data_IF_974465207639
#
_entry.id   IF_974465207639
#
_cell.length_a   1.000
_cell.length_b   1.000
_cell.length_c   1.000
_cell.angle_alpha   90.00
_cell.angle_beta   90.00
_cell.angle_gamma   90.00
#
_symmetry.space_group_name_H-M   'P 1'
#
loop_
_entity.id
_entity.type
_entity.pdbx_description
1 polymer ?
#
# COMPACT_ATOMS: atom_id res chain seq x y z
N UNK A 1 -42.65 -65.14 -19.48
CA UNK A 1 -43.61 -64.04 -19.36
C UNK A 1 -44.10 -64.62 -18.18
N UNK A 2 -43.76 -63.75 -16.79
CA UNK A 2 -42.88 -62.33 -16.67
C UNK A 2 -42.31 -62.12 -15.28
N UNK A 3 -41.25 -61.52 -15.43
CA UNK A 3 -41.17 -60.00 -14.57
C UNK A 3 -41.36 -60.24 -12.87
N UNK A 4 -39.82 -60.50 -11.88
CA UNK A 4 -39.84 -59.13 -11.23
C UNK A 4 -38.51 -59.12 -10.89
N UNK A 5 -38.39 -57.00 -10.70
CA UNK A 5 -37.09 -57.43 -10.16
C UNK A 5 -37.22 -56.51 -9.18
N UNK A 6 -35.95 -56.33 -7.88
CA UNK A 6 -35.29 -55.21 -6.77
C UNK A 6 -34.48 -56.31 -6.08
N UNK A 7 -33.42 -55.69 -6.14
CA UNK A 7 -32.92 -53.98 -6.04
C UNK A 7 -32.25 -54.02 -4.57
N UNK A 8 -30.86 -54.23 -4.49
CA UNK A 8 -30.32 -53.57 -3.34
C UNK A 8 -28.68 -53.27 -3.47
N UNK A 9 -29.40 -51.90 -3.82
CA UNK A 9 -27.63 -50.69 -3.88
C UNK A 9 -26.88 -50.98 -2.52
N UNK A 10 -26.02 -51.29 -3.04
CA UNK A 10 -24.50 -50.78 -1.96
C UNK A 10 -23.88 -49.34 -1.87
N UNK A 11 -24.09 -49.00 -0.76
CA UNK A 11 -23.79 -46.98 -0.67
C UNK A 11 -22.37 -47.37 0.04
N UNK A 12 -21.47 -47.03 -1.11
CA UNK A 12 -19.87 -47.09 -0.74
C UNK A 12 -20.08 -46.00 -0.13
N UNK A 13 -19.81 -45.27 1.11
CA UNK A 13 -19.38 -44.03 1.34
C UNK A 13 -17.61 -43.68 1.38
N UNK A 14 -17.47 -42.69 0.47
CA UNK A 14 -16.25 -42.18 0.49
C UNK A 14 -15.36 -41.31 1.46
N UNK A 15 -14.17 -41.76 2.09
CA UNK A 15 -13.30 -41.23 2.67
C UNK A 15 -12.27 -40.55 1.91
N UNK A 16 -12.52 -39.54 1.15
CA UNK A 16 -11.56 -38.82 0.56
C UNK A 16 -11.48 -36.96 1.13
N UNK A 17 -11.11 -36.44 2.21
CA UNK A 17 -10.89 -35.41 1.91
C UNK A 17 -9.29 -35.03 2.95
N UNK A 18 -8.77 -35.43 1.80
CA UNK A 18 -7.18 -34.86 2.15
C UNK A 18 -6.90 -33.04 1.40
N UNK A 19 -7.00 -32.08 1.84
CA UNK A 19 -7.13 -30.91 1.00
C UNK A 19 -5.90 -30.84 1.81
N UNK A 20 -4.85 -30.72 0.35
CA UNK A 20 -3.42 -30.12 0.73
C UNK A 20 -3.82 -28.70 0.21
N UNK A 21 -3.64 -27.81 0.62
CA UNK A 21 -3.61 -26.49 0.38
C UNK A 21 -2.24 -26.19 -0.10
N UNK A 22 -1.91 -26.72 -1.68
CA UNK A 22 -0.91 -26.10 -2.26
C UNK A 22 -1.04 -24.96 -2.59
N UNK A 23 0.00 -23.84 -2.02
CA UNK A 23 -0.20 -22.23 -2.77
C UNK A 23 -0.20 -22.46 -3.76
N UNK A 24 -0.75 -22.49 -5.18
CA UNK A 24 -0.66 -22.30 -6.02
C UNK A 24 0.35 -21.18 -6.35
N UNK A 25 1.72 -21.00 -6.19
CA UNK A 25 2.72 -20.15 -6.57
C UNK A 25 2.21 -20.03 -8.33
N UNK A 26 1.21 -19.28 -8.40
CA UNK A 26 1.15 -18.86 -9.85
C UNK A 26 2.44 -18.27 -10.41
N UNK A 27 3.38 -18.84 -12.11
CA UNK A 27 4.21 -18.29 -11.96
C UNK A 27 4.50 -17.19 -12.58
N UNK A 28 4.82 -16.32 -11.93
CA UNK A 28 5.18 -15.20 -12.80
C UNK A 28 6.38 -15.49 -14.22
N UNK A 29 6.56 -16.88 -14.19
CA UNK A 29 7.72 -17.59 -15.34
C UNK A 29 6.95 -17.26 -16.47
N UNK A 30 5.48 -17.65 -16.21
CA UNK A 30 4.76 -17.85 -17.63
C UNK A 30 4.43 -16.97 -18.74
N UNK A 31 5.86 -17.07 -19.55
CA UNK A 31 5.49 -15.80 -20.77
C UNK A 31 6.62 -14.45 -20.33
N UNK A 32 7.62 -15.25 -19.84
CA UNK A 32 8.91 -14.05 -19.24
C UNK A 32 9.36 -14.19 -20.62
N UNK A 33 9.71 -12.92 -21.42
CA UNK A 33 9.85 -12.31 -22.84
C UNK A 33 11.25 -12.78 -23.16
N UNK A 34 11.22 -13.80 -24.30
CA UNK A 34 13.14 -14.30 -24.59
C UNK A 34 13.97 -13.28 -23.94
N UNK A 35 14.12 -12.02 -23.99
CA UNK A 35 15.45 -11.44 -23.59
C UNK A 35 15.93 -11.77 -22.54
N UNK A 36 15.54 -12.50 -21.72
CA UNK A 36 15.84 -13.50 -20.64
C UNK A 36 17.07 -14.45 -20.72
N UNK A 37 16.88 -14.60 -22.20
CA UNK A 37 17.87 -15.94 -22.58
C UNK A 37 18.77 -15.20 -22.97
N UNK A 38 18.98 -14.07 -24.12
CA UNK A 38 19.44 -13.36 -24.65
C UNK A 38 20.61 -12.71 -23.78
N UNK A 39 20.27 -12.41 -22.45
CA UNK A 39 20.86 -11.72 -21.16
C UNK A 39 21.27 -13.27 -20.99
N UNK A 40 21.08 -14.03 -20.51
CA UNK A 40 21.83 -15.18 -20.09
C UNK A 40 22.65 -15.57 -20.61
N UNK A 41 22.81 -15.47 -22.12
CA UNK A 41 24.10 -16.16 -22.73
C UNK A 41 25.26 -14.79 -22.61
N UNK A 42 24.98 -13.45 -22.91
CA UNK A 42 26.27 -12.92 -22.70
C UNK A 42 26.67 -12.59 -21.17
N UNK A 43 25.75 -12.57 -20.45
CA UNK A 43 26.42 -12.88 -19.00
C UNK A 43 26.77 -14.07 -17.94
N UNK A 44 26.56 -15.44 -19.28
CA UNK A 44 26.96 -16.37 -18.84
C UNK A 44 28.56 -16.65 -18.85
N UNK A 45 29.53 -15.42 -19.54
CA UNK A 45 30.73 -15.17 -19.66
C UNK A 45 31.40 -14.59 -18.20
N UNK A 46 30.39 -13.52 -17.56
CA UNK A 46 30.64 -13.04 -16.53
C UNK A 46 30.13 -13.06 -15.31
N UNK A 47 29.15 -13.96 -15.17
CA UNK A 47 28.55 -14.05 -14.06
C UNK A 47 28.86 -15.69 -13.26
N UNK A 48 29.39 -16.17 -12.57
CA UNK A 48 29.60 -17.37 -11.76
C UNK A 48 28.63 -18.32 -11.45
N UNK A 49 27.35 -17.77 -11.37
CA UNK A 49 25.56 -18.26 -10.64
C UNK A 49 24.80 -18.49 -12.01
N UNK A 50 25.23 -17.74 -13.47
CA UNK A 50 24.73 -18.40 -14.28
C UNK A 50 25.30 -19.47 -15.36
N UNK A 51 26.50 -20.15 -14.82
CA UNK A 51 27.47 -21.13 -15.70
C UNK A 51 27.03 -22.38 -15.22
N UNK A 52 27.14 -23.52 -15.72
CA UNK A 52 27.23 -24.73 -15.28
C UNK A 52 27.90 -24.80 -14.21
N UNK A 53 27.83 -25.44 -13.24
CA UNK A 53 26.57 -26.42 -13.25
C UNK A 53 25.45 -25.38 -12.95
N UNK A 54 25.08 -24.54 -12.27
CA UNK A 54 24.06 -23.85 -11.45
C UNK A 54 23.11 -23.74 -12.45
N UNK A 55 23.37 -22.84 -13.90
CA UNK A 55 22.34 -22.82 -14.37
C UNK A 55 21.41 -24.31 -15.00
N UNK A 56 21.86 -25.15 -14.85
CA UNK A 56 21.96 -26.48 -15.71
C UNK A 56 20.97 -27.10 -14.43
N UNK A 57 21.00 -26.81 -13.43
CA UNK A 57 20.74 -27.41 -12.05
C UNK A 57 18.98 -27.37 -12.07
N UNK A 58 17.85 -28.19 -11.83
CA UNK A 58 16.94 -27.85 -11.14
C UNK A 58 16.46 -27.01 -10.49
N UNK A 59 14.97 -25.96 -10.71
CA UNK A 59 14.98 -24.89 -9.99
C UNK A 59 14.70 -24.98 -8.39
N UNK A 60 14.64 -26.55 -7.99
CA UNK A 60 14.35 -26.99 -6.42
C UNK A 60 15.29 -27.40 -6.02
N UNK A 61 16.84 -27.73 -6.52
CA UNK A 61 17.96 -27.65 -6.14
C UNK A 61 18.59 -26.14 -5.46
N UNK A 62 19.55 -25.83 -4.57
CA UNK A 62 19.89 -24.36 -4.27
C UNK A 62 20.70 -23.89 -5.21
N UNK A 63 21.28 -24.63 -6.13
CA UNK A 63 21.97 -24.16 -7.48
C UNK A 63 21.07 -23.71 -8.26
N UNK A 64 20.18 -24.69 -8.68
CA UNK A 64 19.26 -23.49 -9.59
C UNK A 64 18.30 -22.47 -9.16
N UNK A 65 17.96 -22.84 -7.88
CA UNK A 65 17.04 -21.60 -7.91
C UNK A 65 17.74 -20.16 -7.34
N UNK A 66 19.00 -20.38 -6.88
CA UNK A 66 20.58 -19.44 -7.34
C UNK A 66 20.41 -18.76 -8.48
N UNK A 67 20.46 -19.75 -9.65
CA UNK A 67 21.09 -19.20 -10.69
C UNK A 67 19.71 -18.48 -11.29
N UNK A 68 18.47 -18.77 -10.78
CA UNK A 68 17.22 -18.14 -11.34
C UNK A 68 17.19 -16.79 -10.53
N UNK A 69 17.42 -16.84 -9.27
CA UNK A 69 17.47 -15.47 -8.69
C UNK A 69 18.57 -14.33 -8.96
N UNK A 70 19.38 -15.01 -9.37
CA UNK A 70 20.93 -13.99 -9.75
C UNK A 70 20.90 -13.20 -11.26
N UNK A 71 19.20 -14.32 -12.24
CA UNK A 71 19.23 -14.00 -13.41
C UNK A 71 17.99 -12.80 -13.36
N UNK A 72 17.61 -12.87 -12.68
CA UNK A 72 16.71 -11.73 -12.17
C UNK A 72 16.80 -10.73 -11.34
N UNK A 73 18.15 -11.14 -10.54
CA UNK A 73 18.58 -9.56 -9.76
C UNK A 73 19.20 -8.50 -11.31
N UNK A 74 20.32 -9.43 -11.85
CA UNK A 74 20.61 -8.97 -13.21
C UNK A 74 19.66 -8.17 -13.86
N UNK A 75 18.82 -8.40 -13.94
CA UNK A 75 17.34 -7.88 -14.89
C UNK A 75 16.73 -6.48 -14.31
N UNK A 76 17.43 -6.49 -12.57
CA UNK A 76 16.99 -4.70 -12.05
C UNK A 76 16.85 -3.75 -12.86
N UNK A 77 18.41 -3.37 -13.68
CA UNK A 77 18.22 -1.93 -14.50
C UNK A 77 17.37 -2.03 -15.34
N UNK A 78 17.63 -3.36 -16.24
CA UNK A 78 16.65 -2.91 -17.49
C UNK A 78 14.69 -2.95 -17.35
N UNK A 79 14.86 -3.03 -15.81
CA UNK A 79 13.29 -2.69 -15.69
C UNK A 79 13.05 -1.46 -15.12
N UNK A 80 14.11 -0.87 -14.17
CA UNK A 80 14.49 0.32 -14.03
C UNK A 80 14.45 1.53 -15.10
N UNK A 81 15.13 0.69 -16.18
CA UNK A 81 15.38 1.77 -17.74
C UNK A 81 13.94 1.82 -18.13
N UNK A 82 12.91 0.20 -18.26
CA UNK A 82 12.20 0.37 -18.80
C UNK A 82 10.50 0.61 -18.09
N UNK A 83 10.96 0.82 -17.01
CA UNK A 83 9.73 2.15 -16.39
C UNK A 83 10.39 3.67 -16.44
N UNK A 84 11.31 3.83 -16.43
CA UNK A 84 11.47 5.33 -16.77
C UNK A 84 11.62 5.83 -18.29
N UNK A 85 11.80 4.76 -19.12
CA UNK A 85 10.90 4.63 -20.62
C UNK A 85 9.20 5.50 -20.32
N UNK A 86 8.46 3.93 -19.85
CA UNK A 86 7.22 4.03 -19.33
C UNK A 86 6.93 5.69 -18.79
N UNK A 87 7.36 6.22 -18.07
CA UNK A 87 7.08 7.17 -17.44
C UNK A 87 7.25 8.30 -18.42
N UNK A 88 7.61 7.88 -19.53
CA UNK A 88 7.79 9.28 -20.81
C UNK A 88 6.36 9.69 -21.34
N UNK A 89 5.48 8.50 -21.28
CA UNK A 89 4.45 8.59 -22.03
C UNK A 89 3.70 9.62 -21.22
N UNK A 90 2.39 10.26 -21.91
CA UNK A 90 1.04 10.89 -21.27
C UNK A 90 0.46 9.91 -21.23
N UNK A 91 -0.25 9.87 -19.71
CA UNK A 91 -1.42 8.73 -19.31
C UNK A 91 -2.70 8.84 -20.16
N UNK A 92 -3.21 10.20 -21.06
CA UNK A 92 -4.27 10.16 -21.42
C UNK A 92 -4.10 9.16 -22.42
N UNK A 93 -3.27 9.32 -23.11
CA UNK A 93 -3.19 8.86 -24.57
C UNK A 93 -2.70 7.05 -24.22
N UNK A 94 -1.66 6.83 -23.17
CA UNK A 94 -1.31 5.60 -23.41
C UNK A 94 -1.62 5.35 -21.45
N UNK A 95 -2.79 5.23 -21.39
CA UNK A 95 -3.73 4.81 -19.94
C UNK A 95 -2.54 3.43 -19.61
N UNK A 96 -2.14 2.44 -20.33
CA UNK A 96 -1.51 0.74 -20.16
C UNK A 96 0.05 1.46 -19.74
N UNK A 97 0.84 2.07 -20.29
CA UNK A 97 1.90 2.96 -19.42
C UNK A 97 1.75 3.12 -17.77
N UNK A 98 0.86 4.28 -17.90
CA UNK A 98 0.20 4.25 -15.70
C UNK A 98 -0.07 2.92 -15.64
N UNK A 99 -0.91 1.86 -16.03
CA UNK A 99 -1.15 0.93 -15.17
C UNK A 99 -0.19 -0.18 -15.39
N UNK A 100 0.69 -0.38 -16.30
CA UNK A 100 1.83 -1.16 -15.74
C UNK A 100 2.86 -0.62 -14.67
N UNK A 101 2.50 0.64 -14.87
CA UNK A 101 3.72 1.31 -13.39
C UNK A 101 2.89 1.00 -12.03
N UNK A 102 1.59 1.09 -12.04
CA UNK A 102 1.10 0.67 -10.58
C UNK A 102 1.45 -0.81 -10.42
N UNK A 103 1.22 -1.74 -11.06
CA UNK A 103 1.26 -3.01 -11.22
C UNK A 103 2.68 -3.46 -11.25
N UNK A 104 3.69 -3.24 -11.82
CA UNK A 104 4.81 -3.21 -10.72
C UNK A 104 4.85 -2.45 -9.57
N UNK A 105 4.55 -1.52 -9.61
CA UNK A 105 4.67 -0.59 -7.68
C UNK A 105 4.25 -2.12 -7.12
N UNK A 106 2.92 -2.56 -7.34
CA UNK A 106 2.42 -3.70 -6.46
C UNK A 106 3.48 -4.95 -6.06
N UNK A 107 3.22 -5.30 -7.26
CA UNK A 107 3.75 -7.38 -7.84
C UNK A 107 5.08 -7.22 -8.33
N UNK A 108 5.90 -6.11 -7.78
CA UNK A 108 7.59 -6.93 -8.49
C UNK A 108 8.32 -6.93 -7.30
N UNK A 109 9.05 -8.27 -6.84
CA UNK A 109 9.67 -8.64 -5.62
C UNK A 109 10.74 -7.72 -5.55
N UNK A 110 11.69 -6.89 -6.08
CA UNK A 110 12.23 -6.12 -6.31
C UNK A 110 12.27 -4.33 -5.83
N UNK A 111 12.51 -4.32 -4.58
CA UNK A 111 12.51 -2.68 -4.24
C UNK A 111 12.82 -1.42 -5.12
N UNK A 112 13.53 -1.75 -5.66
CA UNK A 112 14.24 -0.44 -6.45
C UNK A 112 13.09 -0.42 -7.55
N UNK A 113 12.84 -1.32 -7.84
CA UNK A 113 11.93 -1.55 -9.28
C UNK A 113 10.76 -0.84 -9.03
N UNK A 114 10.24 -1.19 -7.49
CA UNK A 114 9.00 -0.77 -7.29
C UNK A 114 9.37 0.39 -6.41
N UNK A 115 9.99 1.18 -6.08
CA UNK A 115 10.37 2.51 -5.86
C UNK A 115 10.79 3.64 -6.68
N UNK A 116 11.01 2.93 -8.22
CA UNK A 116 11.27 3.42 -9.31
C UNK A 116 9.62 3.83 -10.47
N UNK A 117 9.21 2.78 -10.09
CA UNK A 117 8.12 2.74 -10.63
C UNK A 117 6.56 3.86 -9.87
N UNK A 118 7.21 3.52 -8.30
CA UNK A 118 6.30 4.91 -7.24
C UNK A 118 6.66 6.24 -8.11
N UNK A 119 7.87 6.52 -8.38
CA UNK A 119 8.58 7.75 -8.50
C UNK A 119 8.14 8.14 -10.22
N UNK A 120 7.73 7.32 -10.79
CA UNK A 120 7.78 7.04 -12.49
C UNK A 120 6.13 7.59 -11.89
N UNK A 121 5.51 7.35 -11.54
CA UNK A 121 3.89 7.57 -10.99
C UNK A 121 3.40 8.95 -10.47
N UNK A 122 4.97 9.60 -9.73
CA UNK A 122 4.61 10.63 -8.73
C UNK A 122 5.09 11.88 -10.11
N UNK A 123 6.13 11.31 -10.74
CA UNK A 123 6.47 12.37 -11.78
C UNK A 123 5.59 12.19 -12.99
N UNK A 124 4.91 11.76 -13.54
CA UNK A 124 3.72 11.61 -14.24
C UNK A 124 2.52 12.36 -13.55
N UNK A 125 1.97 12.30 -12.53
CA UNK A 125 1.32 12.98 -12.00
C UNK A 125 1.67 15.11 -11.65
N UNK A 126 3.25 15.08 -11.44
CA UNK A 126 3.46 16.15 -11.33
C UNK A 126 3.09 16.99 -13.36
N UNK A 127 3.68 15.90 -14.08
CA UNK A 127 3.78 16.80 -14.84
C UNK A 127 2.39 17.00 -15.65
N UNK A 128 1.04 16.55 -14.81
CA UNK A 128 -0.27 16.34 -15.27
C UNK A 128 -0.92 17.40 -14.23
N UNK A 129 -0.40 17.70 -13.16
CA UNK A 129 -0.61 18.43 -12.24
C UNK A 129 -0.69 19.61 -12.83
N UNK A 130 -2.50 20.21 -13.00
CA UNK A 130 -2.80 21.58 -13.74
C UNK A 130 -1.95 22.78 -13.16
N UNK A 131 -1.03 22.91 -13.74
CA UNK A 131 -0.59 24.59 -12.72
C UNK A 131 1.31 24.83 -13.36
N UNK A 132 0.52 25.81 -14.59
CA UNK A 132 2.01 26.83 -14.93
C UNK A 132 2.73 25.90 -16.22
N UNK A 133 2.40 25.36 -16.87
CA UNK A 133 3.38 24.56 -17.80
C UNK A 133 3.97 25.91 -19.16
N UNK A 134 4.57 27.28 -18.73
CA UNK A 134 5.16 27.88 -19.83
C UNK A 134 5.52 27.27 -21.01
N UNK A 135 4.60 27.77 -22.18
CA UNK A 135 5.10 27.10 -23.82
C UNK A 135 6.11 27.15 -23.78
N UNK A 136 6.75 26.44 -23.77
CA UNK A 136 7.94 25.68 -24.50
C UNK A 136 8.06 24.52 -25.10
N UNK A 137 7.54 24.35 -26.30
CA UNK A 137 7.20 22.88 -26.96
C UNK A 137 8.15 22.79 -27.65
N UNK A 138 9.01 21.52 -27.35
CA UNK A 138 10.31 21.13 -28.11
C UNK A 138 9.58 20.30 -28.91
N UNK A 139 10.36 19.92 -30.07
CA UNK A 139 10.03 18.90 -31.29
C UNK A 139 9.28 17.88 -30.63
N UNK A 140 10.37 17.18 -29.19
CA UNK A 140 10.37 15.88 -28.63
C UNK A 140 8.62 15.90 -28.10
N UNK A 141 7.99 17.01 -28.02
CA UNK A 141 6.65 17.21 -27.16
C UNK A 141 5.53 16.51 -28.62
N UNK A 142 6.04 17.05 -29.53
CA UNK A 142 5.10 17.00 -30.82
C UNK A 142 4.98 15.01 -31.01
N UNK A 143 6.02 14.33 -30.84
CA UNK A 143 6.06 12.43 -30.98
C UNK A 143 5.47 12.31 -29.93
N UNK A 144 5.39 12.36 -28.32
CA UNK A 144 4.64 11.97 -27.00
C UNK A 144 3.12 12.39 -27.42
N UNK A 145 2.67 13.37 -28.25
CA UNK A 145 1.31 13.74 -28.18
C UNK A 145 0.63 14.52 -27.05
N UNK A 146 1.63 15.92 -27.13
CA UNK A 146 1.01 17.11 -26.64
C UNK A 146 -0.66 16.71 -26.44
N UNK A 147 -0.88 16.97 -25.39
CA UNK A 147 -2.16 17.56 -25.23
C UNK A 147 -2.66 19.01 -26.01
N UNK A 148 -4.25 19.01 -26.05
CA UNK A 148 -4.77 20.09 -27.17
C UNK A 148 -4.35 21.07 -26.05
N UNK A 149 -4.12 22.30 -25.98
CA UNK A 149 -4.13 22.99 -25.07
C UNK A 149 -5.52 23.86 -24.64
N UNK A 150 -7.13 23.38 -25.02
CA UNK A 150 -7.95 24.33 -24.72
C UNK A 150 -8.89 23.18 -24.24
N UNK A 151 -8.55 22.36 -23.52
CA UNK A 151 -9.65 21.34 -22.32
C UNK A 151 -9.46 22.13 -21.16
N UNK A 152 -10.12 22.44 -20.22
CA UNK A 152 -9.37 22.88 -18.88
C UNK A 152 -9.99 21.31 -17.97
N UNK A 153 -9.83 19.68 -18.39
CA UNK A 153 -10.38 19.14 -17.69
C UNK A 153 -8.72 17.82 -17.67
N UNK A 154 -8.27 18.25 -18.17
CA UNK A 154 -6.79 17.48 -18.59
C UNK A 154 -6.30 17.07 -17.30
N UNK A 155 -6.37 17.60 -15.75
CA UNK A 155 -5.71 16.80 -14.57
C UNK A 155 -6.58 15.31 -14.64
N UNK A 156 -7.47 15.29 -14.97
CA UNK A 156 -8.35 14.13 -14.34
C UNK A 156 -7.48 12.51 -15.20
N UNK A 157 -6.98 12.81 -15.70
CA UNK A 157 -6.75 11.12 -16.61
C UNK A 157 -5.44 10.40 -16.07
N UNK A 158 -4.91 11.44 -15.04
CA UNK A 158 -3.53 10.42 -14.72
C UNK A 158 -4.48 9.41 -13.07
N UNK A 159 -4.53 10.77 -12.29
CA UNK A 159 -5.12 10.54 -10.94
C UNK A 159 -6.49 9.79 -10.90
N UNK A 160 -7.01 8.86 -11.80
CA UNK A 160 -7.96 8.12 -11.09
C UNK A 160 -8.30 7.61 -9.89
N UNK A 161 -9.51 7.21 -9.56
CA UNK A 161 -9.72 6.74 -8.09
C UNK A 161 -9.16 5.20 -8.18
N UNK A 162 -8.87 4.35 -9.07
CA UNK A 162 -8.75 3.17 -8.89
C UNK A 162 -6.79 3.05 -8.38
N UNK A 163 -6.34 4.12 -9.37
CA UNK A 163 -5.22 4.02 -9.48
C UNK A 163 -5.07 4.95 -8.18
N UNK A 164 -5.84 5.64 -7.76
CA UNK A 164 -5.01 6.54 -6.38
C UNK A 164 -5.49 5.16 -4.74
N UNK A 165 -6.52 4.60 -5.22
CA UNK A 165 -6.91 3.59 -4.09
C UNK A 165 -5.51 2.23 -4.29
N UNK A 166 -5.08 2.01 -5.47
CA UNK A 166 -3.91 1.28 -5.43
C UNK A 166 -2.80 1.68 -4.72
N UNK A 167 -2.41 3.54 -5.14
CA UNK A 167 -1.19 3.51 -4.57
C UNK A 167 -1.28 3.80 -2.67
N UNK A 168 -2.27 4.07 -2.44
CA UNK A 168 -2.61 4.42 -0.77
C UNK A 168 -3.07 3.19 -0.24
N UNK A 169 -2.69 2.15 -1.17
CA UNK A 169 -2.69 0.55 -0.29
C UNK A 169 -1.00 0.50 -0.56
N UNK A 170 -0.20 0.93 -0.88
CA UNK A 170 0.98 0.68 -0.79
C UNK A 170 2.01 2.10 0.25
N UNK A 171 1.10 2.74 0.16
CA UNK A 171 1.56 4.12 0.87
C UNK A 171 0.88 3.16 2.85
N UNK A 172 -0.27 2.92 2.88
CA UNK A 172 -0.92 3.25 3.71
C UNK A 172 -1.21 1.68 4.47
N UNK A 173 -1.48 0.69 3.57
CA UNK A 173 -2.73 -0.47 3.92
C UNK A 173 -1.24 -1.38 4.87
N UNK A 174 -2.43 -1.93 6.29
CA UNK A 174 -1.30 -2.59 6.89
C UNK A 174 -2.44 -4.28 7.02
N UNK A 175 -1.81 -5.22 6.42
CA UNK A 175 -2.45 -6.58 6.84
C UNK A 175 -2.90 -6.73 7.93
N UNK A 176 -3.83 -7.99 8.09
CA UNK A 176 -4.19 -8.71 8.93
C UNK A 176 -3.27 -9.16 10.25
N UNK A 177 -2.19 -9.30 9.61
CA UNK A 177 -0.91 -9.74 10.26
C UNK A 177 0.02 -8.44 11.12
N UNK A 178 -0.76 -7.41 11.07
CA UNK A 178 -0.10 -6.27 11.27
C UNK A 178 1.07 -5.12 10.88
N UNK A 179 1.83 -6.39 9.71
CA UNK A 179 2.95 -5.66 9.00
C UNK A 179 2.06 -4.57 7.93
N UNK A 180 3.02 -4.22 7.67
CA UNK A 180 2.71 -2.75 6.29
C UNK A 180 2.57 -3.41 5.03
N UNK A 181 1.60 -3.61 3.95
CA UNK A 181 1.53 -3.89 3.11
C UNK A 181 2.52 -4.38 2.02
N UNK A 182 3.10 -2.74 1.71
CA UNK A 182 4.61 -2.58 1.39
C UNK A 182 5.87 -2.85 2.63
N UNK A 183 6.48 -3.61 2.34
CA UNK A 183 7.68 -3.93 3.74
C UNK A 183 8.88 -2.48 3.64
N UNK A 184 8.90 -2.12 2.20
CA UNK A 184 9.70 -0.88 2.07
C UNK A 184 9.31 0.30 2.68
N UNK A 185 10.03 1.11 3.44
CA UNK A 185 9.57 2.79 4.30
C UNK A 185 10.28 3.64 2.93
N UNK A 186 10.84 3.42 2.19
CA UNK A 186 11.13 4.36 0.94
C UNK A 186 10.05 4.15 -0.12
N UNK A 187 9.50 2.91 -0.32
CA UNK A 187 8.47 2.88 -1.21
C UNK A 187 7.23 3.65 -1.08
N UNK A 188 7.09 2.84 0.24
CA UNK A 188 6.15 3.66 1.05
C UNK A 188 6.08 5.62 1.05
N UNK A 189 7.15 5.86 1.01
CA UNK A 189 7.42 7.48 0.88
C UNK A 189 7.09 7.65 -0.16
N UNK A 190 7.54 7.10 -1.12
CA UNK A 190 7.75 7.45 -2.82
C UNK A 190 5.87 7.31 -2.86
N UNK A 191 5.14 6.88 -2.38
CA UNK A 191 3.87 6.61 -2.97
C UNK A 191 3.15 7.91 -2.28
N UNK A 192 3.22 8.02 -0.92
CA UNK A 192 3.11 9.20 -0.33
C UNK A 192 3.01 10.67 -1.33
N UNK A 193 4.61 10.34 -2.04
CA UNK A 193 5.14 11.68 -2.24
C UNK A 193 3.93 11.51 -3.74
N UNK A 194 3.56 10.17 -4.28
CA UNK A 194 2.94 10.14 -6.04
C UNK A 194 1.59 10.41 -5.88
N UNK A 195 0.89 10.85 -4.44
CA UNK A 195 -0.74 11.14 -4.27
C UNK A 195 -0.52 12.48 -3.81
N UNK A 196 0.34 13.14 -3.58
CA UNK A 196 0.58 14.46 -2.94
C UNK A 196 0.50 15.18 -4.39
N UNK A 197 1.62 14.77 -5.39
CA UNK A 197 2.09 15.44 -6.66
C UNK A 197 0.68 15.20 -7.51
N UNK A 198 -0.49 14.49 -7.59
CA UNK A 198 -1.94 14.57 -8.38
C UNK A 198 -2.91 15.93 -7.94
N UNK A 199 -1.78 16.63 -7.15
CA UNK A 199 -2.68 18.23 -6.76
C UNK A 199 -4.27 17.79 -5.46
N UNK A 200 -4.01 16.73 -5.06
CA UNK A 200 -4.55 15.60 -3.95
C UNK A 200 -3.74 16.45 -2.82
N UNK A 201 -4.45 17.14 -1.75
CA UNK A 201 -4.08 17.57 -0.44
C UNK A 201 -3.92 16.37 0.45
N UNK A 202 -2.93 15.49 0.38
CA UNK A 202 -3.35 14.56 1.33
C UNK A 202 -2.91 15.37 2.64
N UNK A 203 -4.13 14.89 3.66
CA UNK A 203 -4.04 15.41 5.55
C UNK A 203 -3.74 14.26 6.15
N UNK A 204 -3.00 12.99 5.27
CA UNK A 204 -2.60 12.38 6.38
C UNK A 204 -0.99 12.58 5.96
N UNK A 205 -0.03 12.73 7.59
CA UNK A 205 1.12 12.88 7.07
C UNK A 205 1.81 11.46 7.29
N UNK A 206 2.88 11.67 6.68
CA UNK A 206 3.66 10.34 6.52
C UNK A 206 4.16 9.96 7.91
N UNK A 207 3.96 8.43 7.94
CA UNK A 207 4.93 7.80 9.04
C UNK A 207 5.89 7.94 9.76
N UNK A 208 5.96 8.76 10.72
CA UNK A 208 7.89 8.64 11.20
C UNK A 208 7.61 7.82 12.30
N UNK A 209 8.30 6.73 12.11
CA UNK A 209 8.87 5.96 13.12
C UNK A 209 10.30 5.70 13.31
N UNK A 210 11.07 6.15 13.86
CA UNK A 210 12.46 5.68 13.97
C UNK A 210 13.47 6.17 13.05
N UNK A 211 14.93 5.89 13.27
CA UNK A 211 16.05 6.41 12.88
C UNK A 211 15.93 4.82 11.77
N UNK A 212 16.99 5.06 10.55
CA UNK A 212 16.26 4.06 9.88
C UNK A 212 17.89 3.04 9.84
N UNK A 213 17.95 1.54 9.66
CA UNK A 213 18.57 0.74 8.82
C UNK A 213 19.13 1.23 7.52
N UNK A 214 19.76 1.70 7.40
CA UNK A 214 20.40 2.09 6.20
C UNK A 214 20.49 1.12 4.31
N UNK A 215 20.55 1.68 3.16
CA UNK A 215 19.75 0.76 2.39
C UNK A 215 20.77 -0.66 1.97
N UNK A 216 20.29 -1.47 1.70
CA UNK A 216 21.08 -2.70 1.44
C UNK A 216 22.16 -2.70 0.70
N UNK A 217 23.36 -3.52 1.26
CA UNK A 217 24.60 -3.61 0.64
C UNK A 217 25.10 -3.65 -0.71
N UNK A 218 24.17 -3.86 -1.48
CA UNK A 218 24.08 -4.28 -3.17
C UNK A 218 23.89 -2.62 -3.74
N UNK A 219 24.29 -1.14 -3.12
CA UNK A 219 24.08 0.06 -3.56
C UNK A 219 25.91 0.90 -3.50
N UNK A 220 26.77 0.10 -3.30
CA UNK A 220 28.04 -0.09 -3.68
C UNK A 220 29.46 -0.86 -3.99
N UNK A 221 28.52 -1.43 -5.60
CA UNK A 221 28.89 -1.93 -7.03
C UNK A 221 29.12 -1.48 -7.97
N UNK A 222 29.46 -0.18 -8.43
CA UNK A 222 29.57 0.48 -9.71
C UNK A 222 30.79 1.45 -9.15
N UNK A 223 32.37 1.66 -9.80
CA UNK A 223 33.05 1.30 -10.74
C UNK A 223 33.79 1.72 -11.23
N UNK A 224 35.33 1.16 -11.32
CA UNK A 224 36.73 1.34 -12.01
C UNK A 224 36.92 2.74 -11.16
N UNK A 225 38.78 2.33 -11.59
CA UNK A 225 39.71 3.14 -11.35
C UNK A 225 40.08 4.10 -12.40
N UNK A 226 40.49 5.38 -11.96
CA UNK A 226 41.75 5.82 -12.79
C UNK A 226 42.54 6.35 -11.59
N UNK A 227 44.16 6.33 -12.03
CA UNK A 227 44.82 6.70 -11.25
C UNK A 227 44.99 8.40 -11.05
N UNK A 228 45.68 8.73 -9.67
CA UNK A 228 46.49 9.72 -9.84
C UNK A 228 46.51 10.11 -8.46
N UNK A 229 48.20 9.80 -8.50
CA UNK A 229 48.56 9.83 -6.80
C UNK A 229 48.48 11.25 -6.17
N UNK A 230 47.64 12.01 -4.77
CA UNK A 230 47.97 12.76 -3.83
C UNK A 230 47.52 12.03 -2.66
N UNK A 231 48.68 11.63 -1.83
CA UNK A 231 49.09 11.47 -0.52
C UNK A 231 47.83 12.63 0.45
N UNK A 232 47.02 12.57 0.10
CA UNK A 232 45.97 13.12 1.60
C UNK A 232 45.45 12.38 2.63
N UNK A 233 46.10 13.06 3.95
CA UNK A 233 45.96 12.64 5.67
C UNK A 233 44.57 12.73 5.90
N UNK A 234 44.25 11.57 6.82
CA UNK A 234 42.65 11.39 6.90
C UNK A 234 42.90 12.24 8.20
N UNK A 235 41.32 12.93 8.40
CA UNK A 235 40.95 13.91 9.83
C UNK A 235 41.11 13.09 10.97
N UNK A 236 41.38 13.38 12.31
CA UNK A 236 41.12 12.81 13.67
C UNK A 236 39.71 12.38 13.94
N UNK A 237 39.77 11.10 14.37
CA UNK A 237 38.62 10.52 14.54
C UNK A 237 37.39 11.54 16.07
N UNK A 238 36.54 12.31 15.50
CA UNK A 238 35.67 12.63 17.26
C UNK A 238 35.01 12.02 17.73
N UNK A 239 35.29 11.36 18.82
CA UNK A 239 34.55 10.73 19.70
C UNK A 239 33.39 11.22 20.36
N UNK A 240 32.16 11.42 19.99
CA UNK A 240 30.78 11.60 20.58
C UNK A 240 30.02 10.38 21.70
N UNK A 241 30.00 10.18 22.51
CA UNK A 241 29.33 9.28 23.67
C UNK A 241 28.17 8.90 23.69
N UNK A 242 27.16 7.96 23.47
CA UNK A 242 25.90 7.86 23.65
C UNK A 242 25.80 7.28 25.20
N UNK A 243 24.95 8.93 25.76
CA UNK A 243 24.48 8.20 26.81
C UNK A 243 23.07 7.00 27.29
N UNK A 244 23.87 6.02 28.28
CA UNK A 244 22.61 4.98 28.35
C UNK A 244 22.16 5.28 30.08
N UNK A 245 20.68 5.04 30.41
CA UNK A 245 20.17 4.95 31.59
C UNK A 245 20.58 3.60 32.15
N UNK A 246 20.43 3.47 33.86
CA UNK A 246 21.25 2.54 34.38
C UNK A 246 20.15 1.25 34.29
N UNK A 247 19.04 0.96 33.19
CA UNK A 247 18.40 -0.01 33.24
C UNK A 247 18.28 -0.53 31.85
N UNK A 248 18.92 -0.91 30.61
CA UNK A 248 18.87 -1.34 29.74
C UNK A 248 18.02 -1.31 28.94
N UNK A 249 16.95 -0.40 29.09
CA UNK A 249 15.61 -0.08 27.92
C UNK A 249 15.59 0.84 27.51
N UNK A 250 15.57 0.81 25.92
CA UNK A 250 15.76 1.24 25.07
C UNK A 250 14.05 2.04 25.10
N UNK A 251 14.21 3.36 25.59
CA UNK A 251 12.61 3.86 25.22
C UNK A 251 12.61 4.69 24.47
N UNK A 252 11.78 4.03 23.45
CA UNK A 252 11.27 4.54 22.29
C UNK A 252 10.97 6.04 22.47
N UNK A 253 11.11 6.86 21.36
CA UNK A 253 10.64 8.51 21.50
C UNK A 253 9.10 8.06 21.36
N UNK A 254 8.63 8.72 21.67
CA UNK A 254 7.29 9.49 22.02
C UNK A 254 6.93 10.52 21.22
N UNK A 255 6.36 10.10 20.18
CA UNK A 255 5.39 10.78 19.04
C UNK A 255 4.49 11.94 19.84
N UNK A 256 4.90 13.08 19.18
CA UNK A 256 4.63 14.54 20.28
C UNK A 256 2.90 14.94 19.83
N UNK A 257 2.51 14.60 18.52
CA UNK A 257 1.49 15.59 17.74
C UNK A 257 0.72 14.48 16.73
N UNK A 258 -0.64 14.05 17.60
CA UNK A 258 -1.49 13.68 16.87
C UNK A 258 -2.90 14.27 16.92
N UNK A 259 -3.50 14.19 15.56
CA UNK A 259 -4.80 14.86 15.68
C UNK A 259 -5.84 14.21 16.56
N UNK A 260 -6.43 14.88 17.67
CA UNK A 260 -7.75 14.34 17.99
C UNK A 260 -8.95 14.50 16.65
N UNK A 261 -9.42 13.22 16.65
CA UNK A 261 -10.73 13.39 15.77
C UNK A 261 -11.96 13.78 16.89
N UNK A 262 -12.56 14.77 16.40
CA UNK A 262 -13.25 16.34 17.34
C UNK A 262 -14.33 15.07 17.79
N UNK A 263 -15.21 14.85 16.85
CA UNK A 263 -16.27 14.15 17.39
C UNK A 263 -16.37 12.16 18.35
N UNK A 264 -14.98 11.85 18.27
CA UNK A 264 -14.33 11.10 19.38
C UNK A 264 -13.51 11.54 20.38
N UNK A 265 -13.69 12.89 20.64
CA UNK A 265 -13.19 13.40 21.36
C UNK A 265 -13.70 12.80 22.97
N UNK A 266 -14.81 12.89 23.24
CA UNK A 266 -15.70 12.47 24.47
C UNK A 266 -16.05 10.92 24.61
N UNK A 267 -15.89 10.29 23.78
CA UNK A 267 -16.21 9.03 23.29
C UNK A 267 -15.09 8.31 23.44
N UNK A 268 -15.42 6.85 24.43
CA UNK A 268 -14.31 5.78 24.04
C UNK A 268 -14.82 4.89 23.40
N UNK A 269 -14.05 4.96 22.10
CA UNK A 269 -14.49 3.95 20.94
C UNK A 269 -14.55 2.51 21.23
N UNK A 270 -13.47 1.57 22.01
CA UNK A 270 -13.72 0.69 22.37
C UNK A 270 -14.93 0.08 23.55
N UNK A 271 -15.21 1.08 24.43
CA UNK A 271 -16.73 0.64 24.93
C UNK A 271 -17.94 1.07 23.65
N UNK A 272 -17.52 1.93 22.76
CA UNK A 272 -18.17 1.72 22.34
C UNK A 272 -18.40 0.72 21.12
N UNK A 273 -17.48 0.17 21.00
CA UNK A 273 -16.83 -1.39 20.07
C UNK A 273 -17.69 -2.45 20.80
N UNK A 274 -18.22 -2.23 22.04
CA UNK A 274 -19.14 -3.24 22.96
C UNK A 274 -20.14 -2.88 23.30
N UNK A 275 -20.69 -1.86 22.50
CA UNK A 275 -22.18 -1.20 22.32
C UNK A 275 -22.69 -0.77 23.78
N UNK A 276 -21.34 -0.10 24.66
CA UNK A 276 -21.44 0.87 25.65
C UNK A 276 -21.36 2.06 25.40
N UNK A 277 -22.19 3.40 25.17
CA UNK A 277 -21.38 4.52 25.46
C UNK A 277 -21.09 5.04 26.41
N UNK A 278 -19.69 5.59 26.56
CA UNK A 278 -19.00 5.86 27.68
C UNK A 278 -18.37 7.03 27.30
N UNK A 279 -18.01 7.99 28.55
CA UNK A 279 -17.38 9.40 28.06
C UNK A 279 -16.11 8.84 28.11
N UNK A 280 -15.47 9.46 27.28
CA UNK A 280 -13.69 9.57 27.58
C UNK A 280 -13.41 10.24 28.21
N UNK A 281 -12.18 10.09 29.19
CA UNK A 281 -11.22 10.96 29.72
C UNK A 281 -10.33 11.50 28.46
N UNK A 282 -10.31 12.81 29.30
CA UNK A 282 -8.93 13.41 28.35
C UNK A 282 -7.61 13.10 28.19
N UNK A 283 -7.24 12.75 29.42
CA UNK A 283 -6.36 12.36 30.12
C UNK A 283 -5.58 10.72 29.27
N UNK A 284 -6.61 9.88 29.22
CA UNK A 284 -6.28 8.96 28.93
C UNK A 284 -6.15 8.78 27.49
N UNK A 285 -5.47 8.62 27.31
CA UNK A 285 -5.26 8.89 25.33
C UNK A 285 -4.05 7.80 24.87
N UNK A 286 -4.60 7.16 23.18
CA UNK A 286 -3.19 6.65 22.58
C UNK A 286 -3.49 7.31 21.09
N UNK A 287 -2.21 7.28 20.75
CA UNK A 287 -2.57 7.78 18.92
C UNK A 287 -2.12 6.57 18.29
N UNK A 288 -3.05 6.85 17.17
CA UNK A 288 -2.81 5.67 16.20
C UNK A 288 -3.16 6.21 14.36
N UNK A 289 -1.90 5.84 13.62
CA UNK A 289 -2.22 6.13 12.20
C UNK A 289 -2.21 8.08 11.97
N UNK A 290 -1.98 8.37 13.12
CA UNK A 290 -1.69 10.17 13.09
C UNK A 290 -3.02 10.74 13.94
N UNK A 291 -4.33 10.11 14.60
CA UNK A 291 -5.53 10.16 15.19
C UNK A 291 -4.81 9.95 16.49
N UNK A 292 -5.82 10.72 17.18
CA UNK A 292 -5.79 10.55 18.82
C UNK A 292 -7.08 10.08 19.67
N UNK A 293 -7.32 9.11 19.98
CA UNK A 293 -8.36 8.69 20.31
C UNK A 293 -8.69 8.48 21.83
N UNK A 294 -9.24 8.95 22.58
CA UNK A 294 -9.65 9.24 24.41
C UNK A 294 -10.45 7.72 24.49
N UNK A 295 -9.92 7.42 25.91
CA UNK A 295 -10.75 5.94 26.73
C UNK A 295 -11.21 6.25 28.10
N UNK A 296 -12.17 5.59 28.51
CA UNK A 296 -12.92 5.96 30.03
C UNK A 296 -11.87 5.50 30.66
N UNK A 297 -11.07 4.62 30.68
CA UNK A 297 -10.34 4.01 31.47
C UNK A 297 -9.01 3.56 30.88
N UNK A 298 -7.76 3.04 31.78
CA UNK A 298 -6.66 2.89 31.19
C UNK A 298 -7.24 1.30 30.61
N UNK A 299 -7.59 0.44 30.95
CA UNK A 299 -8.22 -1.20 30.43
C UNK A 299 -8.66 -1.12 28.80
N UNK A 300 -9.47 -0.03 28.89
CA UNK A 300 -9.80 0.45 27.54
C UNK A 300 -9.04 1.01 26.25
N UNK A 301 -7.96 1.81 27.27
CA UNK A 301 -6.52 2.02 26.50
C UNK A 301 -5.71 0.98 26.17
N UNK A 302 -5.39 -0.22 27.15
CA UNK A 302 -4.93 -1.06 27.24
C UNK A 302 -5.06 -2.38 25.72
N UNK A 303 -6.60 -2.41 25.93
CA UNK A 303 -7.50 -3.13 24.96
C UNK A 303 -6.78 -2.78 22.83
N UNK A 304 -7.21 -0.88 23.43
CA UNK A 304 -7.30 -0.42 21.68
C UNK A 304 -5.77 -0.55 20.98
N UNK A 305 -4.73 -0.18 22.58
CA UNK A 305 -3.17 0.08 22.00
C UNK A 305 -2.75 -2.13 21.54
N UNK A 306 -3.46 -2.84 22.20
CA UNK A 306 -3.25 -4.41 22.09
C UNK A 306 -3.34 -4.41 20.42
N UNK A 307 -4.60 -3.84 20.10
CA UNK A 307 -5.46 -4.30 18.95
C UNK A 307 -5.92 -3.33 18.28
N UNK A 308 -5.32 -1.83 17.86
CA UNK A 308 -5.65 -0.90 17.37
C UNK A 308 -6.70 -0.45 16.05
N UNK A 309 -6.43 -1.14 15.42
CA UNK A 309 -6.86 -1.80 13.82
C UNK A 309 -8.37 -2.49 14.01
N UNK A 310 -8.75 -2.78 15.51
CA UNK A 310 -10.37 -3.56 15.11
C UNK A 310 -10.77 -2.94 16.17
N UNK A 311 -10.77 -1.40 16.59
CA UNK A 311 -11.06 -0.24 17.22
C UNK A 311 -11.34 0.90 16.28
N UNK A 312 -10.19 0.96 16.00
CA UNK A 312 -10.05 2.83 15.04
C UNK A 312 -11.14 2.79 14.01
N UNK A 313 -11.22 3.84 13.51
CA UNK A 313 -12.31 4.12 12.59
C UNK A 313 -11.56 4.21 11.39
N UNK A 314 -11.99 3.72 10.37
CA UNK A 314 -11.72 3.49 9.09
C UNK A 314 -11.55 4.83 8.06
N UNK A 315 -10.25 5.14 7.21
CA UNK A 315 -9.84 6.32 6.50
C UNK A 315 -9.92 7.64 7.77
N UNK A 316 -9.38 7.11 8.94
CA UNK A 316 -8.92 8.13 9.79
C UNK A 316 -9.98 8.87 10.42
N UNK A 317 -11.29 8.29 10.27
CA UNK A 317 -12.36 9.62 10.70
C UNK A 317 -12.80 10.23 9.31
N UNK A 318 -11.86 10.07 8.30
CA UNK A 318 -12.31 11.17 7.30
C UNK A 318 -13.94 10.47 5.81
N UNK A 319 -14.34 11.47 5.37
CA UNK A 319 -15.81 10.72 4.55
C UNK A 319 -14.63 10.16 3.43
N UNK A 320 -15.42 8.67 3.21
CA UNK A 320 -14.76 8.19 2.22
C UNK A 320 -15.44 8.14 0.78
N UNK A 321 -16.98 8.80 1.38
CA UNK A 321 -17.66 9.09 0.28
C UNK A 321 -17.45 10.27 -0.63
N UNK A 322 -16.99 11.61 0.32
CA UNK A 322 -17.06 12.51 0.17
C UNK A 322 -15.27 13.10 -0.50
N UNK A 323 -14.92 12.10 0.31
CA UNK A 323 -13.38 12.17 -0.65
C UNK A 323 -13.67 11.24 -2.16
N UNK A 324 -14.03 10.27 -2.50
CA UNK A 324 -14.32 9.69 -3.32
C UNK A 324 -15.37 10.54 -4.59
N UNK A 325 -16.22 11.27 -3.93
CA UNK A 325 -16.82 12.60 -4.71
C UNK A 325 -16.13 13.52 -5.51
N UNK A 326 -16.02 14.08 -4.63
CA UNK A 326 -15.32 15.54 -4.55
C UNK A 326 -13.94 15.84 -4.13
N UNK A 327 -12.68 14.33 -3.91
CA UNK A 327 -11.13 14.37 -3.74
C UNK A 327 -11.20 15.60 -2.50
N UNK A 328 -11.72 15.82 -1.86
CA UNK A 328 -11.37 16.76 -0.48
C UNK A 328 -11.62 15.63 0.81
N UNK A 329 -10.69 16.13 1.59
CA UNK A 329 -10.79 15.14 2.93
C UNK A 329 -11.38 15.84 3.57
N UNK A 330 -13.06 15.27 4.17
CA UNK A 330 -13.67 16.18 5.27
C UNK A 330 -13.64 15.05 6.51
N UNK A 331 -13.86 15.36 8.12
CA UNK A 331 -13.91 14.63 8.56
C UNK A 331 -14.85 14.29 9.04
N UNK A 332 -15.55 13.06 8.81
CA UNK A 332 -17.00 12.71 9.18
C UNK A 332 -17.47 12.66 10.58
N UNK A 333 -19.17 13.75 10.20
CA UNK A 333 -19.37 13.77 12.06
C UNK A 333 -20.67 12.79 12.24
N UNK A 334 -20.80 11.95 11.02
CA UNK A 334 -21.53 10.79 11.39
C UNK A 334 -21.17 8.95 11.40
N UNK A 335 -20.83 8.61 12.44
CA UNK A 335 -20.37 7.49 12.95
C UNK A 335 -21.26 6.36 12.56
N UNK A 336 -20.99 5.15 11.98
CA UNK A 336 -21.65 4.16 11.71
C UNK A 336 -20.59 2.71 11.64
N UNK A 337 -20.89 1.73 12.49
CA UNK A 337 -20.80 0.07 12.67
C UNK A 337 -21.31 -0.47 11.03
N UNK A 338 -19.58 -0.81 10.27
CA UNK A 338 -20.22 -1.83 9.24
C UNK A 338 -19.51 -2.70 9.14
N UNK A 339 -19.48 -4.19 9.35
CA UNK A 339 -18.65 -5.24 9.00
C UNK A 339 -17.52 -5.32 10.10
N UNK A 340 -17.77 -4.87 11.43
CA UNK A 340 -17.34 -4.84 12.85
C UNK A 340 -16.20 -3.51 12.69
N UNK A 341 -16.24 -2.75 11.74
CA UNK A 341 -15.58 -1.77 11.78
C UNK A 341 -16.14 -0.57 11.84
N UNK A 342 -16.06 0.78 12.25
CA UNK A 342 -15.91 2.26 12.43
C UNK A 342 -16.01 2.82 11.40
N UNK A 343 -16.91 3.52 10.48
CA UNK A 343 -16.43 4.12 9.11
C UNK A 343 -17.50 5.83 9.40
N UNK A 344 -16.74 7.21 9.18
CA UNK A 344 -17.00 8.33 9.42
C UNK A 344 -17.82 9.09 8.44
N UNK A 345 -19.11 9.41 7.90
CA UNK A 345 -19.32 10.60 7.17
C UNK A 345 -19.60 11.87 7.43
N UNK A 346 -19.47 12.89 6.46
CA UNK A 346 -19.59 14.05 6.54
C UNK A 346 -21.06 14.60 7.02
N UNK A 347 -21.70 13.82 6.13
CA UNK A 347 -23.03 14.50 5.72
C UNK A 347 -24.09 12.99 6.03
N UNK A 348 -25.60 12.64 6.18
CA UNK A 348 -26.27 11.81 5.90
C UNK A 348 -26.17 11.48 4.84
N UNK A 349 -26.13 12.04 3.76
CA UNK A 349 -26.50 11.40 2.30
C UNK A 349 -25.04 11.08 1.81
N UNK A 350 -24.01 11.21 2.61
CA UNK A 350 -22.88 10.63 1.78
C UNK A 350 -22.92 8.78 2.35
N UNK A 351 -23.54 9.10 3.77
CA UNK A 351 -23.85 7.44 4.65
C UNK A 351 -24.78 6.85 3.66
N UNK A 352 -26.02 7.26 3.39
CA UNK A 352 -26.75 6.42 2.47
C UNK A 352 -26.18 6.10 1.14
N UNK A 353 -25.47 6.62 0.23
CA UNK A 353 -24.63 6.65 -1.05
C UNK A 353 -23.50 5.43 -0.39
N UNK A 354 -22.54 5.72 0.81
CA UNK A 354 -21.91 4.30 1.09
C UNK A 354 -22.69 2.97 1.43
N UNK A 355 -23.99 2.85 1.80
CA UNK A 355 -24.73 1.56 1.84
C UNK A 355 -25.05 1.35 0.16
N UNK A 356 -25.25 2.04 -0.56
CA UNK A 356 -25.65 1.34 -2.00
C UNK A 356 -24.29 0.38 -2.70
N UNK A 357 -23.08 1.52 -2.63
CA UNK A 357 -22.30 1.18 -3.18
C UNK A 357 -21.07 0.97 -2.34
N UNK A 358 -21.40 -0.35 -1.15
CA UNK A 358 -19.92 -0.24 -0.37
C UNK A 358 -18.86 -1.17 -0.98
N UNK A 359 -18.86 -1.73 -2.01
CA UNK A 359 -17.45 -2.56 -2.55
C UNK A 359 -16.84 -1.24 -3.40
N UNK A 360 -17.37 -0.18 -4.12
CA UNK A 360 -16.19 1.30 -3.93
C UNK A 360 -15.76 1.41 -3.20
N UNK A 361 -15.79 1.39 -2.11
CA UNK A 361 -15.40 2.27 -0.98
C UNK A 361 -14.82 1.52 0.06
N UNK A 362 -14.78 0.32 0.24
CA UNK A 362 -14.40 -0.51 0.56
C UNK A 362 -12.87 -1.93 0.70
N UNK A 363 -13.23 -1.96 -0.90
CA UNK A 363 -12.30 -3.23 -1.79
C UNK A 363 -12.62 -4.60 -1.46
N UNK A 364 -13.91 -4.03 -0.54
CA UNK A 364 -14.45 -5.77 -0.25
C UNK A 364 -15.92 -6.16 -1.77
N UNK A 365 -16.08 -7.42 -1.75
CA UNK A 365 -16.88 -7.77 -2.54
C UNK A 365 -18.44 -7.42 -2.10
N UNK A 366 -19.33 -6.69 -2.12
CA UNK A 366 -20.96 -7.15 -1.69
C UNK A 366 -21.10 -8.20 -1.49
N UNK A 367 -21.19 -8.52 -0.12
CA UNK A 367 -21.92 -9.85 -0.09
C UNK A 367 -23.10 -9.90 0.04
N UNK A 368 -23.66 -10.57 -0.96
CA UNK A 368 -24.86 -11.24 -1.34
C UNK A 368 -26.04 -10.74 -0.54
N UNK A 369 -26.79 -10.21 -0.55
CA UNK A 369 -28.17 -9.74 -0.16
C UNK A 369 -28.77 -10.94 0.76
N UNK A 370 -27.99 -10.72 1.99
CA UNK A 370 -29.77 -11.22 3.33
C UNK A 370 -30.78 -10.52 3.00
N UNK A 371 -31.55 -11.30 2.49
CA UNK A 371 -32.85 -11.59 2.89
C UNK A 371 -33.53 -10.69 4.41
N UNK A 372 -34.15 -9.52 4.35
CA UNK A 372 -34.08 -9.20 5.20
C UNK A 372 -34.90 -9.87 6.57
N UNK A 373 -34.59 -10.48 7.37
CA UNK A 373 -35.18 -10.98 8.24
C UNK A 373 -35.49 -9.44 9.71
N UNK A 374 -36.59 -9.46 9.98
CA UNK A 374 -36.96 -8.25 10.67
C UNK A 374 -36.74 -8.31 11.63
N UNK A 375 -35.88 -8.30 12.48
CA UNK A 375 -34.73 -7.69 13.75
C UNK A 375 -33.54 -7.32 13.87
N UNK A 376 -32.95 -6.05 13.25
CA UNK A 376 -31.75 -5.48 13.51
C UNK A 376 -31.91 -4.02 13.03
N UNK A 377 -32.30 -2.96 13.71
CA UNK A 377 -32.85 -1.62 14.32
C UNK A 377 -31.05 -1.45 14.04
N UNK A 378 -30.80 -1.09 13.43
CA UNK A 378 -29.71 0.07 12.83
C UNK A 378 -29.60 1.38 13.91
N UNK A 379 -28.97 1.54 15.12
CA UNK A 379 -28.65 2.41 15.78
C UNK A 379 -27.84 3.61 15.11
N UNK A 380 -28.63 4.53 14.51
CA UNK A 380 -27.50 5.76 14.29
C UNK A 380 -27.52 6.25 15.28
N UNK A 381 -26.59 6.29 16.21
CA UNK A 381 -25.84 7.30 17.25
C UNK A 381 -25.61 8.73 16.42
N UNK A 382 -25.96 9.57 17.01
CA UNK A 382 -26.12 11.19 16.19
C UNK A 382 -25.35 11.40 17.73
N UNK A 383 -24.19 11.66 17.69
CA UNK A 383 -23.49 12.53 18.33
C UNK A 383 -23.62 13.71 18.67
N UNK A 384 -24.60 14.18 19.40
CA UNK A 384 -24.58 15.72 19.23
C UNK A 384 -23.87 16.94 20.02
N UNK A 385 -23.53 17.62 19.83
CA UNK A 385 -22.35 18.73 20.30
C UNK A 385 -23.35 19.31 21.60
N UNK A 386 -23.12 18.85 22.73
CA UNK A 386 -22.94 19.39 24.19
C UNK A 386 -23.00 21.00 24.55
N UNK A 387 -23.80 21.87 24.71
CA UNK A 387 -23.55 23.50 24.55
C UNK A 387 -23.14 23.94 25.90
#
# INVERSE_FOLDING_TARGET
MPSQISGKKLITFGLMCGLMCCVQVRAQDAGEPQWGSFLKKRLQRVDKLLRSPFRDAPEEDPKGLASKLRARELDIPNRIEAIRYLKTFHCTKFPEARDMLVDVMLNDRWEPVRFEAARALRDMFAECACGTRSASQTAQDRLRGAPDADSPRHCRCCANAETLNKIARVAYEIKDDGCTFEPSRRVRQMAVQAIASSGIRCCYQPYRVGEEFGPPAWEKLDGSGGNDGNEVKPPPATEEGAATDANGVISLPKVTKSVPIERLKTVCIVSLYHGRKVVADSEIAASYRGRKYHFADSHAQSLFEADPQKYAVAFGGCDPVHYVRHREVVEGRYLVRHNDRYYMFATRQNYDTFKTDLARYTGQPSSPTETPSESSTSKVVQVGAAQ
#
